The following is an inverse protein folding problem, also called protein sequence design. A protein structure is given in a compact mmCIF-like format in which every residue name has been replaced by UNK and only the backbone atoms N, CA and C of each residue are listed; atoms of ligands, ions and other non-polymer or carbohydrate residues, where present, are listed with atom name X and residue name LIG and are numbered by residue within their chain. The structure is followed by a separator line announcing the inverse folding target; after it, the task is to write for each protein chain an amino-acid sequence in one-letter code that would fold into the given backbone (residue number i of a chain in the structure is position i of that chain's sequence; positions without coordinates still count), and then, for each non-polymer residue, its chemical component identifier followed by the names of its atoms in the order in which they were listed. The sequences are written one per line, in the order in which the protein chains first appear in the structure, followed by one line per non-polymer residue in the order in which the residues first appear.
data_IF_857787444625
#
_entry.id   IF_857787444625
#
_cell.length_a   1.000
_cell.length_b   1.000
_cell.length_c   1.000
_cell.angle_alpha   90.00
_cell.angle_beta   90.00
_cell.angle_gamma   90.00
#
_symmetry.space_group_name_H-M   'P 1'
#
loop_
_entity.id
_entity.type
_entity.pdbx_description
1 polymer ?
#
# COMPACT_ATOMS: atom_id res chain seq x y z
N UNK A 1 19.16 45.81 -35.17
CA UNK A 1 19.42 43.93 -34.39
C UNK A 1 18.25 43.71 -34.30
N UNK A 2 18.12 42.73 -35.40
CA UNK A 2 17.01 41.44 -35.62
C UNK A 2 15.83 41.29 -34.90
N UNK A 3 14.65 41.65 -35.53
CA UNK A 3 13.31 40.89 -35.20
C UNK A 3 13.11 39.75 -35.98
N UNK A 4 14.24 39.55 -36.82
CA UNK A 4 13.49 38.36 -37.76
C UNK A 4 13.77 36.72 -37.60
N UNK A 5 14.36 36.94 -36.14
CA UNK A 5 15.18 35.58 -35.86
C UNK A 5 13.63 34.50 -34.68
N UNK A 6 12.47 35.37 -34.36
CA UNK A 6 11.88 35.09 -33.61
C UNK A 6 10.89 34.18 -34.03
N UNK A 7 10.40 34.42 -35.09
CA UNK A 7 9.06 33.65 -36.32
C UNK A 7 10.18 32.89 -36.75
N UNK A 8 11.03 32.29 -36.99
CA UNK A 8 11.60 31.29 -38.26
C UNK A 8 11.17 29.84 -36.63
N UNK A 9 11.19 29.67 -35.41
CA UNK A 9 10.78 28.66 -34.48
C UNK A 9 9.72 28.66 -34.20
N UNK A 10 8.59 29.27 -34.72
CA UNK A 10 7.46 29.10 -34.25
C UNK A 10 6.68 28.66 -35.61
N UNK A 11 7.34 28.64 -36.72
CA UNK A 11 6.76 27.69 -38.19
C UNK A 11 6.83 26.41 -38.46
N UNK A 12 7.67 25.77 -37.75
CA UNK A 12 8.19 24.26 -38.31
C UNK A 12 7.08 23.72 -36.40
N UNK A 13 6.23 24.31 -36.08
CA UNK A 13 5.50 22.97 -34.84
C UNK A 13 3.90 23.28 -35.57
N UNK A 14 3.53 23.95 -37.14
CA UNK A 14 2.31 23.98 -37.21
C UNK A 14 2.03 23.32 -38.66
N UNK A 15 2.08 21.86 -38.79
CA UNK A 15 1.47 20.58 -39.33
C UNK A 15 1.26 18.94 -38.63
N UNK A 16 1.23 19.06 -36.97
CA UNK A 16 0.53 18.07 -36.41
C UNK A 16 -1.15 18.41 -36.04
N UNK A 17 -1.99 18.28 -37.43
CA UNK A 17 -3.39 18.40 -36.60
C UNK A 17 -3.46 17.77 -35.02
N UNK A 18 -3.51 18.26 -34.41
CA UNK A 18 -3.91 17.88 -33.28
C UNK A 18 -5.01 17.18 -32.98
N UNK A 19 -4.96 15.70 -32.82
CA UNK A 19 -6.72 15.00 -33.36
C UNK A 19 -7.11 15.06 -31.54
N UNK A 20 -8.12 15.57 -31.52
CA UNK A 20 -8.83 15.50 -30.40
C UNK A 20 -8.93 14.57 -29.45
N UNK A 21 -8.91 14.75 -28.14
CA UNK A 21 -8.84 13.79 -27.07
C UNK A 21 -10.11 12.99 -27.39
N UNK A 22 -9.19 11.85 -27.31
CA UNK A 22 -10.33 10.89 -27.00
C UNK A 22 -10.96 10.39 -25.53
N UNK A 23 -11.94 10.25 -25.21
CA UNK A 23 -12.42 10.01 -23.73
C UNK A 23 -12.43 7.80 -23.83
N UNK A 24 -12.55 7.95 -22.37
CA UNK A 24 -13.17 6.74 -21.62
C UNK A 24 -13.36 7.04 -20.31
N UNK A 25 -14.45 6.39 -20.36
CA UNK A 25 -14.88 6.48 -18.62
C UNK A 25 -15.05 5.57 -18.15
N UNK A 26 -14.61 5.24 -16.76
CA UNK A 26 -14.89 4.25 -15.59
C UNK A 26 -15.51 4.60 -14.94
N UNK A 27 -15.98 3.32 -14.04
CA UNK A 27 -17.13 3.52 -12.83
C UNK A 27 -16.37 3.89 -12.09
N UNK A 28 -16.96 3.42 -10.62
CA UNK A 28 -16.41 3.84 -9.05
C UNK A 28 -15.03 2.93 -8.82
N UNK A 29 -15.64 1.95 -9.52
CA UNK A 29 -14.44 0.41 -9.12
C UNK A 29 -12.91 0.73 -10.54
N UNK A 30 -13.24 1.72 -11.37
CA UNK A 30 -12.43 1.85 -11.96
C UNK A 30 -12.40 0.82 -13.45
N UNK A 31 -13.33 0.47 -13.42
CA UNK A 31 -13.73 -0.80 -15.12
C UNK A 31 -14.03 0.39 -15.98
N UNK A 32 -14.01 -0.07 -17.05
CA UNK A 32 -14.45 1.19 -18.54
C UNK A 32 -15.34 0.47 -18.65
N UNK A 33 -16.47 1.62 -18.63
CA UNK A 33 -18.13 1.65 -18.67
C UNK A 33 -18.14 2.56 -19.55
N UNK A 34 -19.42 2.01 -20.34
CA UNK A 34 -20.30 2.76 -21.33
C UNK A 34 -21.66 3.48 -20.90
N UNK A 35 -22.11 3.15 -19.86
CA UNK A 35 -23.03 3.79 -18.76
C UNK A 35 -23.19 4.74 -17.84
N UNK A 36 -23.88 5.86 -18.59
CA UNK A 36 -23.87 7.53 -18.21
C UNK A 36 -24.25 7.17 -16.82
N UNK A 37 -25.20 6.48 -16.44
CA UNK A 37 -25.07 6.83 -14.60
C UNK A 37 -23.98 5.91 -13.71
N UNK A 38 -23.35 5.14 -14.06
CA UNK A 38 -22.09 4.89 -13.36
C UNK A 38 -20.71 5.33 -13.95
N UNK A 39 -20.96 6.86 -14.54
CA UNK A 39 -19.18 7.07 -14.93
C UNK A 39 -18.82 8.14 -13.27
N UNK A 40 -17.80 7.83 -12.89
CA UNK A 40 -17.01 8.09 -11.72
C UNK A 40 -15.74 9.39 -12.28
N UNK A 41 -15.00 8.72 -13.23
CA UNK A 41 -13.75 8.84 -13.82
C UNK A 41 -13.94 9.25 -15.31
N UNK A 42 -13.16 10.26 -16.14
CA UNK A 42 -12.64 10.07 -17.11
C UNK A 42 -11.36 10.20 -17.65
N UNK A 43 -10.71 9.16 -18.39
CA UNK A 43 -9.76 9.55 -18.93
C UNK A 43 -9.88 10.29 -20.75
N UNK A 44 -8.66 11.38 -20.53
CA UNK A 44 -8.30 11.97 -21.95
C UNK A 44 -6.80 11.87 -22.19
N UNK A 45 -7.26 11.06 -23.36
CA UNK A 45 -5.87 11.03 -24.06
C UNK A 45 -5.93 10.95 -25.80
N UNK A 46 -4.55 11.60 -25.80
CA UNK A 46 -4.44 11.60 -27.79
C UNK A 46 -3.23 10.71 -27.89
N UNK A 47 -3.32 9.85 -28.58
CA UNK A 47 -2.85 8.75 -29.20
C UNK A 47 -1.69 9.45 -30.32
N UNK A 48 -0.52 8.88 -30.12
CA UNK A 48 1.31 8.93 -30.43
C UNK A 48 1.53 7.88 -30.91
N UNK A 49 1.77 7.09 -31.79
CA UNK A 49 2.24 5.71 -32.22
C UNK A 49 1.65 4.61 -31.09
N UNK A 50 2.80 3.85 -30.09
CA UNK A 50 2.17 3.38 -29.95
C UNK A 50 2.03 3.61 -27.92
N UNK A 51 1.84 4.66 -28.23
CA UNK A 51 1.81 5.56 -26.70
C UNK A 51 0.27 6.52 -26.86
N UNK A 52 -0.10 6.92 -25.94
CA UNK A 52 -0.67 8.24 -25.67
C UNK A 52 0.04 9.15 -24.28
N UNK A 53 -0.50 10.51 -24.61
CA UNK A 53 -0.30 11.64 -23.89
C UNK A 53 -1.95 11.84 -23.35
N UNK A 54 -1.92 11.44 -21.78
CA UNK A 54 -2.92 10.95 -20.78
C UNK A 54 -3.18 12.01 -19.84
N UNK A 55 -4.39 12.23 -19.30
CA UNK A 55 -4.74 12.69 -18.27
C UNK A 55 -6.17 12.41 -17.74
N UNK A 56 -6.20 12.16 -16.66
CA UNK A 56 -7.21 11.79 -15.79
C UNK A 56 -8.06 12.64 -14.76
N UNK A 57 -9.49 12.27 -14.90
CA UNK A 57 -10.52 13.60 -14.12
C UNK A 57 -11.55 12.73 -13.09
N UNK A 58 -11.98 13.41 -11.99
CA UNK A 58 -13.33 13.24 -12.09
C UNK A 58 -14.62 13.50 -12.32
N UNK A 59 -15.63 12.58 -12.55
CA UNK A 59 -16.65 12.96 -13.85
C UNK A 59 -18.21 13.11 -12.49
N UNK A 60 -18.65 14.27 -12.76
CA UNK A 60 -18.59 15.56 -13.90
C UNK A 60 -17.47 16.33 -13.59
N UNK A 61 -16.98 16.49 -11.96
CA UNK A 61 -16.51 17.91 -11.60
C UNK A 61 -15.28 18.27 -12.56
N UNK A 62 -14.75 17.36 -13.42
CA UNK A 62 -13.59 17.53 -14.02
C UNK A 62 -12.43 18.14 -12.85
N UNK A 63 -12.39 17.80 -11.70
CA UNK A 63 -11.42 18.45 -11.07
C UNK A 63 -10.58 16.81 -11.33
N UNK A 64 -8.98 17.47 -10.82
CA UNK A 64 -8.08 16.45 -11.44
C UNK A 64 -7.71 15.09 -10.91
N UNK A 65 -7.70 13.74 -11.54
CA UNK A 65 -7.23 12.54 -10.62
C UNK A 65 -5.69 12.06 -11.09
N UNK A 66 -5.24 12.15 -12.15
CA UNK A 66 -4.02 12.37 -12.27
C UNK A 66 -3.11 13.47 -13.01
N UNK A 67 -1.61 13.54 -12.39
CA UNK A 67 -1.00 14.80 -13.52
C UNK A 67 -0.86 13.64 -14.96
N UNK A 68 -0.58 14.08 -15.70
CA UNK A 68 -0.47 14.18 -16.90
C UNK A 68 0.82 13.23 -17.02
N UNK A 69 0.08 11.86 -18.08
CA UNK A 69 1.41 10.73 -18.07
C UNK A 69 1.34 10.24 -19.25
N UNK A 70 2.51 9.66 -19.75
CA UNK A 70 2.66 8.65 -20.77
C UNK A 70 2.02 7.29 -20.59
N UNK A 71 1.36 6.60 -21.37
CA UNK A 71 0.87 5.21 -21.40
C UNK A 71 1.08 4.43 -22.69
N UNK A 72 1.46 3.00 -22.38
CA UNK A 72 1.05 2.47 -23.93
C UNK A 72 -0.23 2.31 -24.14
N UNK A 73 -0.51 2.81 -25.51
CA UNK A 73 -1.52 2.38 -26.26
C UNK A 73 -2.58 1.43 -25.61
N UNK A 74 -1.64 -0.29 -25.74
CA UNK A 74 -2.55 -1.50 -25.18
C UNK A 74 -2.98 -1.29 -23.95
N UNK A 75 -2.66 -0.15 -23.50
CA UNK A 75 -3.14 -0.21 -21.45
C UNK A 75 -3.64 0.96 -21.29
N UNK A 76 -4.48 1.24 -22.15
CA UNK A 76 -5.33 2.78 -22.40
C UNK A 76 -6.26 2.13 -21.95
N UNK A 77 -7.43 1.09 -22.09
CA UNK A 77 -8.41 0.69 -20.81
C UNK A 77 -8.03 0.13 -19.20
N UNK A 78 -7.26 0.30 -18.70
CA UNK A 78 -6.30 -0.29 -17.53
C UNK A 78 -6.45 0.96 -16.99
N UNK A 79 -7.01 0.97 -15.58
CA UNK A 79 -7.77 2.10 -14.73
C UNK A 79 -5.55 2.65 -14.38
N UNK A 80 -5.24 1.99 -13.67
CA UNK A 80 -3.85 1.91 -13.14
C UNK A 80 -3.18 1.32 -14.33
N UNK A 81 -3.03 2.10 -15.30
CA UNK A 81 -1.60 1.53 -16.09
C UNK A 81 0.39 1.28 -16.24
N UNK A 82 0.74 0.10 -16.49
CA UNK A 82 1.79 0.55 -15.88
C UNK A 82 2.52 1.22 -16.94
N UNK A 83 3.73 2.57 -16.63
CA UNK A 83 4.23 3.53 -17.60
C UNK A 83 5.72 2.84 -17.64
N UNK A 84 5.99 2.97 -18.83
CA UNK A 84 7.42 2.38 -19.25
C UNK A 84 8.11 3.29 -18.50
N UNK A 85 8.52 4.38 -18.13
CA UNK A 85 9.22 5.03 -17.86
C UNK A 85 8.55 6.53 -16.97
N UNK A 86 8.90 7.17 -16.00
CA UNK A 86 8.06 7.98 -15.05
C UNK A 86 7.55 7.58 -13.71
N UNK A 87 6.59 8.99 -13.75
CA UNK A 87 5.45 8.90 -12.27
C UNK A 87 4.10 8.84 -12.37
N UNK A 88 3.63 7.88 -12.43
CA UNK A 88 2.33 7.82 -11.96
C UNK A 88 1.33 8.59 -11.16
N UNK A 89 1.02 9.60 -10.83
CA UNK A 89 1.00 10.64 -9.52
C UNK A 89 -1.10 10.74 -9.87
N UNK A 90 -1.41 10.18 -8.50
CA UNK A 90 -2.96 10.33 -8.51
C UNK A 90 -3.36 11.28 -7.34
N UNK A 91 -4.66 12.08 -7.52
CA UNK A 91 -5.22 12.68 -6.58
C UNK A 91 -6.45 12.37 -5.70
N UNK A 92 -6.46 12.75 -4.67
CA UNK A 92 -7.79 12.74 -3.93
C UNK A 92 -8.65 13.85 -4.50
N UNK A 93 -10.14 13.68 -4.32
CA UNK A 93 -11.08 14.74 -4.66
C UNK A 93 -10.65 16.15 -3.74
N UNK A 94 -10.40 16.49 -2.77
CA UNK A 94 -9.98 17.36 -2.33
C UNK A 94 -8.69 17.80 -2.51
N UNK A 95 -7.63 17.57 -3.35
CA UNK A 95 -6.86 18.45 -4.14
C UNK A 95 -5.62 17.50 -3.45
N UNK A 96 -5.66 16.94 -2.67
CA UNK A 96 -4.44 16.04 -1.91
C UNK A 96 -3.62 15.16 -2.54
N UNK A 97 -2.36 14.67 -2.42
CA UNK A 97 -1.94 13.81 -3.37
C UNK A 97 -2.57 12.17 -2.57
N UNK A 98 -2.96 10.92 -3.57
CA UNK A 98 -3.01 10.08 -3.58
C UNK A 98 -2.45 8.64 -3.34
N UNK A 99 -1.63 9.02 -4.69
CA UNK A 99 -0.57 7.73 -5.26
C UNK A 99 0.42 8.74 -5.75
N UNK A 100 1.92 7.98 -5.79
CA UNK A 100 2.88 8.21 -6.57
C UNK A 100 3.29 6.66 -6.62
N UNK A 101 3.46 6.00 -8.00
CA UNK A 101 3.56 4.82 -8.50
C UNK A 101 5.56 4.81 -9.48
N UNK A 102 6.53 5.17 -9.37
CA UNK A 102 7.50 5.28 -9.94
C UNK A 102 7.64 4.36 -10.82
N UNK A 103 8.03 4.16 -11.93
CA UNK A 103 7.97 3.19 -13.27
C UNK A 103 9.84 3.39 -14.23
N UNK A 104 10.21 2.30 -14.17
CA UNK A 104 11.40 2.07 -14.73
C UNK A 104 11.50 0.97 -16.00
N UNK A 105 11.60 0.70 -17.18
CA UNK A 105 11.51 -0.41 -17.87
C UNK A 105 10.08 -1.02 -18.04
N UNK A 106 9.31 -0.33 -17.69
CA UNK A 106 7.69 -1.17 -17.76
C UNK A 106 7.51 -1.47 -16.41
N UNK A 107 8.49 -1.57 -15.41
CA UNK A 107 8.46 -2.09 -14.27
C UNK A 107 8.16 -0.92 -13.17
N UNK A 108 7.33 -1.34 -11.79
CA UNK A 108 7.41 -0.37 -10.47
C UNK A 108 9.42 -0.49 -10.25
N UNK A 109 9.90 1.17 -9.64
CA UNK A 109 10.68 0.87 -9.47
C UNK A 109 11.16 2.31 -8.81
N UNK A 110 11.52 1.94 -7.10
CA UNK A 110 11.52 3.50 -6.47
C UNK A 110 10.46 3.00 -5.36
N UNK A 111 10.37 4.20 -4.74
CA UNK A 111 9.47 4.58 -3.07
C UNK A 111 7.87 4.29 -4.06
N UNK A 112 6.81 3.28 -4.15
CA UNK A 112 5.32 3.86 -4.69
C UNK A 112 5.11 4.28 -3.51
N UNK A 113 4.52 5.21 -3.41
CA UNK A 113 3.69 5.62 -1.43
C UNK A 113 2.33 6.12 -1.67
N UNK A 114 1.55 5.64 -1.13
CA UNK A 114 0.25 6.33 -0.98
C UNK A 114 -0.45 7.00 0.41
N UNK A 115 -1.36 7.43 -0.22
CA UNK A 115 -1.53 8.82 1.04
C UNK A 115 -3.10 8.68 1.25
N UNK A 116 -3.53 8.86 2.59
CA UNK A 116 -4.78 8.95 2.91
C UNK A 116 -5.40 10.44 2.79
N UNK A 117 -6.75 10.79 2.45
CA UNK A 117 -7.41 11.87 2.17
C UNK A 117 -7.36 12.94 3.35
N UNK A 118 -6.97 12.57 4.97
CA UNK A 118 -6.23 13.53 4.98
C UNK A 118 -4.61 14.50 5.29
N UNK A 119 -4.13 13.90 4.22
CA UNK A 119 -2.68 14.11 3.35
C UNK A 119 -1.47 13.22 4.28
N UNK A 120 -1.83 12.44 5.17
CA UNK A 120 -0.94 11.64 5.82
C UNK A 120 -0.46 10.05 4.97
N UNK A 121 0.69 10.00 4.82
CA UNK A 121 0.77 8.30 4.08
C UNK A 121 0.18 7.34 4.91
N UNK A 122 -0.47 6.60 3.95
CA UNK A 122 -0.90 5.28 4.41
C UNK A 122 -0.32 4.11 3.76
N UNK A 123 0.44 3.91 3.16
CA UNK A 123 1.70 3.08 3.03
C UNK A 123 2.48 3.71 1.82
N UNK A 124 3.94 2.95 2.16
CA UNK A 124 5.16 2.87 1.35
C UNK A 124 5.90 1.54 1.13
N UNK A 125 5.82 1.35 -0.16
CA UNK A 125 6.54 0.28 -0.93
C UNK A 125 7.55 0.71 -1.77
N UNK A 126 9.16 -0.29 -0.85
CA UNK A 126 9.94 0.02 -1.59
C UNK A 126 9.52 -1.26 -2.89
N UNK A 127 9.82 -0.70 -4.22
CA UNK A 127 10.12 -1.65 -5.65
C UNK A 127 11.82 -1.31 -5.77
N UNK A 128 12.28 -2.17 -6.69
CA UNK A 128 13.43 -2.60 -7.41
C UNK A 128 13.20 -3.28 -8.54
N UNK A 129 13.40 -3.22 -9.87
CA UNK A 129 12.86 -3.98 -11.18
C UNK A 129 11.68 -4.71 -11.15
N UNK A 130 10.86 -4.26 -10.72
CA UNK A 130 9.21 -4.76 -10.71
C UNK A 130 8.91 -5.52 -9.42
N UNK A 131 9.70 -6.06 -8.79
CA UNK A 131 10.20 -6.98 -6.78
C UNK A 131 9.83 -5.65 -5.64
N UNK A 132 9.40 -6.70 -4.87
CA UNK A 132 9.62 -5.47 -3.35
C UNK A 132 10.69 -5.49 -2.75
N UNK A 133 11.52 -5.04 -2.70
CA UNK A 133 13.12 -5.18 -2.18
C UNK A 133 13.44 -3.95 -0.99
N UNK A 134 13.26 -4.14 0.33
CA UNK A 134 13.71 -3.45 1.45
C UNK A 134 12.39 -3.39 2.36
N UNK A 135 12.02 -1.95 2.97
CA UNK A 135 11.28 -2.08 4.10
C UNK A 135 9.64 -1.68 3.52
N UNK A 136 8.75 -2.10 3.32
CA UNK A 136 7.46 -1.18 3.14
C UNK A 136 7.02 -1.46 5.20
N UNK A 137 6.17 -0.06 4.93
CA UNK A 137 5.85 0.72 5.66
C UNK A 137 4.14 1.16 5.48
N UNK A 138 3.16 0.43 6.71
CA UNK A 138 1.96 1.31 6.50
C UNK A 138 1.49 2.01 7.83
N UNK A 139 0.86 2.87 7.77
CA UNK A 139 0.74 4.28 8.57
C UNK A 139 -0.97 4.08 8.82
N UNK A 140 -1.35 4.55 10.17
CA UNK A 140 -2.77 4.98 10.76
C UNK A 140 -3.05 6.34 10.06
N UNK A 141 -4.08 6.79 10.14
CA UNK A 141 -4.47 7.78 9.64
C UNK A 141 -4.20 9.16 10.53
N UNK A 142 -3.34 8.86 11.65
CA UNK A 142 -2.71 9.92 12.94
C UNK A 142 -1.27 9.58 12.18
N UNK A 143 -0.87 9.18 11.06
CA UNK A 143 0.03 9.63 10.84
C UNK A 143 1.46 8.61 11.21
N UNK A 144 0.91 7.99 12.44
CA UNK A 144 1.92 6.94 12.93
C UNK A 144 1.90 5.41 12.57
N UNK A 145 3.65 5.07 13.13
CA UNK A 145 3.36 3.54 12.04
C UNK A 145 2.43 2.76 12.76
N UNK A 146 1.25 1.59 11.62
CA UNK A 146 0.69 0.66 11.71
C UNK A 146 1.68 -0.81 11.79
N UNK A 147 2.80 -1.00 10.62
CA UNK A 147 3.07 -1.82 10.62
C UNK A 147 4.25 -1.46 9.80
N UNK A 148 5.77 -2.14 9.75
CA UNK A 148 6.70 -2.28 8.64
C UNK A 148 7.06 -4.09 8.44
N UNK A 149 7.37 -3.93 7.40
CA UNK A 149 8.14 -6.07 6.44
C UNK A 149 9.42 -5.55 6.23
N UNK A 150 9.97 -6.27 6.01
CA UNK A 150 11.11 -6.36 5.06
C UNK A 150 11.51 -7.76 4.05
N UNK A 151 11.47 -7.20 2.89
CA UNK A 151 10.81 -7.45 1.71
C UNK A 151 12.64 -7.98 1.07
N UNK A 152 12.60 -9.04 0.36
CA UNK A 152 13.75 -9.38 -0.27
C UNK A 152 13.17 -9.97 -1.60
N UNK A 153 12.90 -9.67 -2.78
CA UNK A 153 12.82 -10.49 -4.06
C UNK A 153 11.04 -10.80 -3.83
N UNK A 154 10.26 -9.81 -3.33
CA UNK A 154 9.33 -10.43 -3.32
C UNK A 154 8.57 -11.09 -1.92
N UNK A 155 9.58 -11.24 -1.29
CA UNK A 155 9.18 -12.82 -0.22
C UNK A 155 9.59 -11.63 1.37
N UNK A 156 8.87 -11.96 1.83
CA UNK A 156 8.93 -11.40 3.56
C UNK A 156 10.12 -11.87 4.61
N UNK A 157 10.93 -11.30 4.28
CA UNK A 157 12.22 -11.86 4.89
C UNK A 157 12.59 -10.84 6.16
N UNK A 158 13.07 -11.03 7.44
CA UNK A 158 13.39 -10.34 8.41
C UNK A 158 12.50 -9.89 9.47
N UNK A 159 11.78 -8.58 10.64
CA UNK A 159 11.07 -8.24 10.91
C UNK A 159 10.31 -8.04 10.52
N UNK A 160 9.05 -8.37 10.87
CA UNK A 160 7.49 -7.53 10.83
C UNK A 160 6.97 -7.08 12.30
N UNK A 161 6.98 -6.05 12.06
CA UNK A 161 6.67 -5.10 13.00
C UNK A 161 5.17 -4.77 12.84
N UNK A 162 4.39 -4.61 13.99
CA UNK A 162 2.98 -3.85 14.17
C UNK A 162 3.18 -3.00 15.55
N UNK A 163 2.34 -1.91 15.46
CA UNK A 163 2.39 -0.92 16.55
C UNK A 163 0.77 -0.55 16.59
N UNK A 164 -0.14 -0.35 18.03
CA UNK A 164 -1.28 0.05 18.16
C UNK A 164 -1.00 1.75 17.58
N UNK A 165 -2.45 2.13 17.43
CA UNK A 165 -2.74 3.48 16.91
C UNK A 165 -2.17 4.47 17.70
N UNK A 166 -1.91 4.30 18.99
CA UNK A 166 -0.77 5.09 20.29
C UNK A 166 0.58 5.10 20.47
N UNK A 167 1.01 4.37 19.35
CA UNK A 167 2.75 4.22 18.58
C UNK A 167 3.12 2.57 19.72
N UNK A 168 2.44 2.25 20.96
CA UNK A 168 3.12 1.14 21.70
C UNK A 168 2.91 -0.31 20.77
N UNK A 169 4.04 -1.22 20.93
CA UNK A 169 4.45 -1.98 20.30
C UNK A 169 3.19 -3.05 20.63
N UNK A 170 2.55 -3.55 19.16
CA UNK A 170 1.76 -5.03 19.29
C UNK A 170 2.02 -6.19 19.05
N UNK A 171 2.90 -6.15 17.85
CA UNK A 171 3.95 -7.93 17.72
C UNK A 171 4.94 -7.33 16.79
N UNK A 172 5.96 -8.07 17.07
CA UNK A 172 7.17 -8.41 16.51
C UNK A 172 6.92 -9.76 16.03
N UNK A 173 7.22 -10.32 14.59
CA UNK A 173 7.41 -11.58 13.96
C UNK A 173 8.69 -11.49 13.26
N UNK A 174 9.82 -12.62 13.61
CA UNK A 174 10.95 -12.95 12.68
C UNK A 174 10.06 -14.12 10.88
N UNK A 175 10.61 -13.27 10.23
CA UNK A 175 9.41 -14.08 8.63
C UNK A 175 10.64 -14.68 8.10
N UNK A 176 10.71 -15.57 7.83
CA UNK A 176 11.69 -15.95 6.92
C UNK A 176 10.84 -17.12 5.44
N UNK A 177 10.98 -16.62 4.20
CA UNK A 177 10.86 -17.03 2.71
C UNK A 177 8.99 -17.12 3.39
N UNK A 178 8.10 -15.90 3.43
CA UNK A 178 7.25 -15.65 3.73
C UNK A 178 6.77 -16.74 4.99
N UNK A 179 7.24 -17.29 5.93
CA UNK A 179 6.39 -17.95 6.74
C UNK A 179 6.87 -17.19 8.22
N UNK A 180 6.34 -16.96 9.18
CA UNK A 180 6.37 -16.95 10.76
C UNK A 180 8.03 -17.93 11.13
N UNK A 181 8.78 -17.38 11.83
CA UNK A 181 10.13 -18.16 12.85
C UNK A 181 9.66 -18.22 14.21
N UNK A 182 9.29 -16.68 14.38
CA UNK A 182 8.88 -16.44 16.06
C UNK A 182 8.45 -15.70 16.22
N UNK A 183 7.50 -15.30 17.04
CA UNK A 183 6.24 -14.20 17.52
C UNK A 183 6.39 -14.03 18.78
N UNK A 184 6.24 -12.56 19.00
CA UNK A 184 6.15 -11.77 20.35
C UNK A 184 4.98 -10.99 19.54
N UNK A 185 3.91 -11.11 20.92
CA UNK A 185 3.01 -10.27 20.80
C UNK A 185 2.66 -9.27 22.34
N UNK A 186 1.90 -8.47 22.03
CA UNK A 186 1.76 -7.40 23.33
C UNK A 186 0.23 -6.90 23.90
N UNK A 187 -0.34 -6.40 24.37
CA UNK A 187 -1.47 -5.73 24.73
C UNK A 187 -1.06 -4.44 24.42
N UNK A 188 -2.23 -3.45 24.78
CA UNK A 188 -1.93 -1.78 24.72
C UNK A 188 -1.13 -1.05 26.06
N UNK A 189 -1.39 -2.44 26.95
CA UNK A 189 -0.34 -1.52 28.14
C UNK A 189 0.97 -2.17 28.49
N UNK A 190 1.36 -2.82 27.08
CA UNK A 190 2.68 -3.42 26.68
C UNK A 190 2.90 -4.71 27.73
N UNK A 191 1.98 -5.48 28.18
CA UNK A 191 2.02 -6.74 28.94
C UNK A 191 2.04 -7.59 27.56
N UNK A 192 3.02 -9.03 27.76
CA UNK A 192 3.01 -9.85 26.76
C UNK A 192 2.07 -10.72 26.95
N UNK A 193 1.36 -11.15 25.44
CA UNK A 193 0.23 -11.58 25.02
C UNK A 193 0.79 -13.07 24.51
N UNK A 194 1.53 -13.25 24.00
CA UNK A 194 2.20 -14.42 23.19
C UNK A 194 3.57 -14.16 23.24
N UNK A 195 4.45 -15.22 22.98
CA UNK A 195 5.56 -16.34 22.87
C UNK A 195 5.85 -17.05 22.13
N UNK A 196 5.75 -17.39 20.50
CA UNK A 196 5.48 -18.34 19.77
C UNK A 196 6.50 -18.71 19.10
N UNK A 197 7.46 -19.96 18.60
CA UNK A 197 8.02 -20.28 17.79
C UNK A 197 7.26 -20.95 16.82
N UNK A 198 7.84 -20.86 15.36
CA UNK A 198 7.14 -22.16 14.73
C UNK A 198 7.99 -22.98 13.45
N UNK A 199 8.21 -24.04 13.76
CA UNK A 199 8.99 -25.57 13.03
C UNK A 199 7.92 -25.84 12.37
N UNK A 200 8.29 -25.80 11.14
CA UNK A 200 7.48 -27.30 10.35
C UNK A 200 5.79 -26.70 9.69
N UNK A 201 5.73 -25.28 10.08
CA UNK A 201 4.27 -24.56 10.08
C UNK A 201 3.32 -24.76 11.53
N UNK A 202 4.49 -26.09 12.57
CA UNK A 202 3.55 -25.69 13.79
C UNK A 202 4.12 -24.77 14.98
N UNK A 203 3.09 -24.13 15.74
CA UNK A 203 3.45 -23.35 16.89
C UNK A 203 3.86 -24.12 18.07
N UNK A 204 4.74 -23.66 19.00
CA UNK A 204 4.98 -24.06 20.08
C UNK A 204 5.41 -22.62 20.99
N UNK A 205 5.50 -22.64 22.14
CA UNK A 205 5.49 -21.00 23.33
C UNK A 205 3.77 -21.35 24.07
N UNK A 206 3.66 -20.19 24.29
CA UNK A 206 2.54 -19.90 25.18
C UNK A 206 1.55 -18.29 24.54
N UNK A 207 0.79 -18.30 25.33
CA UNK A 207 -0.44 -17.10 25.00
C UNK A 207 -0.96 -17.18 26.39
N UNK A 208 -0.75 -15.98 26.56
CA UNK A 208 -1.10 -15.20 27.94
C UNK A 208 -2.72 -14.23 27.62
N UNK A 209 -3.85 -14.37 28.97
CA UNK A 209 -4.51 -12.91 29.04
C UNK A 209 -4.39 -12.88 30.48
N UNK A 210 -4.93 -11.60 30.36
CA UNK A 210 -4.52 -10.24 31.11
C UNK A 210 -6.20 -9.56 31.62
N UNK A 211 -6.17 -9.79 33.21
CA UNK A 211 -7.10 -9.22 34.13
C UNK A 211 -7.11 -7.26 33.55
N UNK A 212 -7.85 -6.81 33.60
CA UNK A 212 -8.03 -5.22 33.80
C UNK A 212 -7.29 -4.38 34.68
N UNK A 213 -7.26 -5.19 36.36
CA UNK A 213 -6.33 -5.13 37.22
C UNK A 213 -4.88 -5.39 37.31
N UNK A 214 -4.06 -6.27 36.03
CA UNK A 214 -3.02 -6.70 35.82
C UNK A 214 -2.75 -7.87 36.28
N UNK A 215 -3.69 -8.62 36.88
CA UNK A 215 -3.48 -10.06 37.47
C UNK A 215 -3.81 -11.24 36.30
N UNK A 216 -2.42 -11.53 36.16
CA UNK A 216 -2.53 -13.02 35.03
C UNK A 216 -4.39 -13.53 35.21
N UNK A 217 -4.94 -13.71 33.68
CA UNK A 217 -5.79 -14.49 33.44
C UNK A 217 -5.93 -15.61 33.49
N UNK A 218 -5.10 -16.13 32.02
CA UNK A 218 -5.03 -17.47 31.60
C UNK A 218 -3.42 -17.40 31.32
N UNK A 219 -2.91 -18.99 30.95
CA UNK A 219 -2.04 -19.12 30.33
C UNK A 219 -2.15 -20.57 29.63
N UNK A 220 -1.88 -20.40 28.21
CA UNK A 220 -1.70 -21.67 27.40
C UNK A 220 -0.25 -21.98 26.59
N UNK A 221 0.03 -22.85 26.84
CA UNK A 221 1.24 -23.89 26.01
C UNK A 221 1.07 -24.40 25.69
N UNK A 222 1.42 -24.49 24.29
CA UNK A 222 1.53 -25.22 22.72
C UNK A 222 2.94 -25.63 23.06
N UNK A 223 2.55 -27.29 22.05
CA UNK A 223 3.91 -27.79 21.64
C UNK A 223 3.41 -28.47 20.47
N UNK A 224 4.28 -28.07 19.04
CA UNK A 224 3.72 -28.53 17.46
C UNK A 224 2.12 -28.51 17.69
N UNK A 225 1.79 -27.36 17.70
CA UNK A 225 0.32 -27.11 18.07
C UNK A 225 -0.22 -27.80 19.14
N UNK A 226 -0.45 -29.27 19.38
CA UNK A 226 -0.60 -29.55 20.58
C UNK A 226 -1.14 -28.60 21.87
N UNK A 227 -2.15 -28.97 22.82
CA UNK A 227 -2.43 -27.80 23.99
C UNK A 227 -1.41 -28.98 25.06
N UNK A 228 -0.58 -28.26 25.64
CA UNK A 228 0.08 -29.21 26.86
C UNK A 228 -0.34 -28.94 28.09
N UNK A 229 -0.47 -27.72 28.39
CA UNK A 229 -1.22 -27.41 29.67
C UNK A 229 -2.18 -26.06 29.38
N UNK A 230 -3.29 -25.82 30.23
CA UNK A 230 -3.90 -24.36 30.52
C UNK A 230 -4.28 -24.09 31.89
N UNK A 231 -3.71 -23.01 32.50
CA UNK A 231 -3.59 -22.43 33.78
C UNK A 231 -4.71 -20.87 33.91
N UNK A 232 -5.80 -21.12 34.90
CA UNK A 232 -6.49 -20.21 35.01
C UNK A 232 -6.06 -19.52 36.12
N UNK A 233 -6.35 -18.20 36.49
CA UNK A 233 -6.43 -17.36 37.53
C UNK A 233 -7.67 -16.76 37.65
N UNK A 234 -8.06 -16.46 39.30
CA UNK A 234 -8.69 -15.45 39.70
C UNK A 234 -8.04 -13.84 39.81
N UNK A 235 -8.98 -12.92 39.89
CA UNK A 235 -8.32 -11.32 39.74
C UNK A 235 -7.33 -11.37 40.68
N UNK A 236 -7.20 -12.09 41.84
CA UNK A 236 -6.25 -12.02 42.94
C UNK A 236 -5.17 -12.84 42.66
N UNK A 237 -4.93 -13.41 41.78
CA UNK A 237 -3.92 -14.46 41.16
C UNK A 237 -4.02 -15.67 42.26
N UNK A 238 -4.97 -16.13 42.47
CA UNK A 238 -5.15 -17.49 42.76
C UNK A 238 -5.66 -18.25 42.01
N UNK A 239 -4.77 -19.73 41.65
CA UNK A 239 -5.26 -20.53 40.32
C UNK A 239 -6.53 -20.96 40.62
N UNK A 240 -7.71 -21.10 39.80
CA UNK A 240 -9.13 -21.31 39.98
C UNK A 240 -8.76 -22.45 39.24
N UNK A 241 -8.31 -23.00 38.56
CA UNK A 241 -8.15 -24.02 37.31
C UNK A 241 -6.79 -24.37 36.72
N UNK A 242 -7.03 -25.80 35.89
CA UNK A 242 -5.74 -26.55 35.72
C UNK A 242 -5.73 -27.39 34.79
N UNK A 243 -5.82 -27.72 33.67
CA UNK A 243 -5.96 -29.08 32.56
C UNK A 243 -5.01 -28.85 31.28
#
# INVERSE_FOLDING_TARGET
MNKTLFAAMLAAYASAAWAAPQKIYFDQQGRPTDKPASYAYVREYTPSGNHAAVQDFYYPSRKKYSDPYRAPLKQIRQFVPQLENGTLTLWHFNGKQKMSAPFQNGKPHGEWTNWYNNGNKSAVMPYKNGQTEGTGVRYYQNGRKESEIEFHNDKAEGKWRQWYPDGSPKSEVLMKNDQPVEMVSWDNQGRITAELNFANKKRSGFTLEWYDNGAKKSETVYQDDELISRTFWDENGLIADRY
#
